data_IF_575825804872
#
_entry.id   IF_575825804872
#
_cell.length_a   1.000
_cell.length_b   1.000
_cell.length_c   1.000
_cell.angle_alpha   90.00
_cell.angle_beta   90.00
_cell.angle_gamma   90.00
#
_symmetry.space_group_name_H-M   'P 1'
#
loop_
_entity.id
_entity.type
_entity.pdbx_description
1 polymer ?
#
# COMPACT_ATOMS: atom_id res chain seq x y z
N UNK A 1 3.46 -19.17 -3.05
CA UNK A 1 4.61 -18.62 -2.33
C UNK A 1 4.81 -17.09 -2.40
N UNK A 2 4.28 -16.78 -3.32
CA UNK A 2 4.35 -14.66 -3.59
C UNK A 2 3.09 -14.43 -2.49
N UNK A 3 2.16 -14.73 -2.66
CA UNK A 3 1.09 -14.17 -1.36
C UNK A 3 1.69 -14.57 0.12
N UNK A 4 1.84 -15.78 0.64
CA UNK A 4 2.64 -15.78 1.51
C UNK A 4 3.85 -14.71 2.18
N UNK A 5 4.23 -14.11 1.24
CA UNK A 5 5.47 -13.58 1.28
C UNK A 5 5.00 -12.19 0.83
N UNK A 6 3.71 -11.70 0.75
CA UNK A 6 3.10 -10.59 0.52
C UNK A 6 2.84 -10.57 1.88
N UNK A 7 2.33 -11.00 2.28
CA UNK A 7 1.39 -11.55 4.08
C UNK A 7 2.59 -11.23 5.20
N UNK A 8 3.45 -12.11 4.77
CA UNK A 8 4.59 -12.22 5.97
C UNK A 8 5.55 -11.04 6.06
N UNK A 9 6.38 -10.27 4.59
CA UNK A 9 7.24 -9.45 4.62
C UNK A 9 6.37 -8.01 4.49
N UNK A 10 5.59 -8.07 3.77
CA UNK A 10 4.92 -6.73 3.60
C UNK A 10 3.76 -5.86 3.81
N UNK A 11 2.86 -7.01 5.07
CA UNK A 11 2.29 -6.57 6.27
C UNK A 11 2.58 -6.29 7.64
N UNK A 12 3.67 -7.75 7.77
CA UNK A 12 4.17 -8.26 9.31
C UNK A 12 5.22 -6.96 9.29
N UNK A 13 6.23 -6.69 8.84
CA UNK A 13 6.89 -5.74 8.65
C UNK A 13 6.49 -4.33 9.27
N UNK A 14 5.49 -3.88 8.30
CA UNK A 14 4.90 -2.02 8.87
C UNK A 14 3.72 -2.35 9.73
N UNK A 15 3.52 -4.05 10.02
CA UNK A 15 2.48 -3.88 11.47
C UNK A 15 3.56 -4.03 12.62
N UNK A 16 5.19 -4.45 12.66
CA UNK A 16 5.78 -4.39 14.02
C UNK A 16 6.22 -3.03 14.15
N UNK A 17 6.35 -2.18 13.05
CA UNK A 17 7.05 -0.72 12.98
C UNK A 17 5.49 0.74 13.02
N UNK A 18 4.52 0.27 12.93
CA UNK A 18 3.29 0.59 13.40
C UNK A 18 3.35 0.81 14.82
N UNK A 19 3.23 -0.82 15.48
CA UNK A 19 3.34 -0.98 16.83
C UNK A 19 4.35 -0.37 18.19
N UNK A 20 5.32 0.61 16.92
CA UNK A 20 6.37 1.11 17.85
C UNK A 20 6.43 2.65 17.49
N UNK A 21 5.12 3.32 16.49
CA UNK A 21 4.83 4.44 16.15
C UNK A 21 4.45 5.23 17.87
N UNK A 22 5.21 6.18 18.25
CA UNK A 22 4.83 7.50 19.44
C UNK A 22 3.36 7.81 19.34
N UNK A 23 2.45 8.15 20.28
CA UNK A 23 1.14 8.08 20.05
C UNK A 23 0.39 9.75 19.92
N UNK A 24 -0.64 10.31 18.99
CA UNK A 24 -0.59 11.24 18.47
C UNK A 24 -0.75 11.84 19.77
N UNK A 25 -0.28 13.72 19.47
CA UNK A 25 0.20 14.66 20.29
C UNK A 25 -1.62 14.93 20.77
N UNK A 26 -2.77 14.35 20.84
CA UNK A 26 -4.04 14.90 20.88
C UNK A 26 -4.39 13.47 21.57
N UNK A 27 -3.75 12.15 21.89
CA UNK A 27 -4.49 11.05 22.14
C UNK A 27 -4.93 11.07 23.80
N UNK A 28 -4.90 12.09 24.86
CA UNK A 28 -5.26 12.22 25.62
C UNK A 28 -6.67 13.00 25.70
N UNK A 29 -6.72 13.87 24.82
CA UNK A 29 -7.84 15.11 24.61
C UNK A 29 -9.18 14.42 23.91
N UNK A 30 -8.79 12.83 23.69
CA UNK A 30 -9.93 12.34 23.27
C UNK A 30 -10.93 11.46 24.20
N UNK A 31 -12.30 11.47 24.07
CA UNK A 31 -12.92 11.13 24.86
C UNK A 31 -12.61 9.16 24.85
N UNK A 32 -12.59 8.78 25.81
CA UNK A 32 -12.66 7.18 25.85
C UNK A 32 -13.48 6.61 24.99
N UNK A 33 -12.96 5.66 24.07
CA UNK A 33 -13.54 5.02 23.16
C UNK A 33 -14.79 3.77 24.07
N UNK A 34 -15.91 3.99 23.28
CA UNK A 34 -16.86 3.45 24.03
C UNK A 34 -16.79 1.72 23.85
N UNK A 35 -17.08 0.43 24.69
CA UNK A 35 -16.74 -0.67 25.04
C UNK A 35 -17.55 -1.34 23.87
N UNK A 36 -19.01 -0.86 23.83
CA UNK A 36 -19.69 -1.20 22.68
C UNK A 36 -19.87 -0.91 21.31
N UNK A 37 -18.68 0.16 20.60
CA UNK A 37 -18.55 0.51 19.31
C UNK A 37 -17.50 -1.01 18.79
N UNK A 38 -18.23 -1.46 17.55
CA UNK A 38 -17.17 -2.78 16.89
C UNK A 38 -15.93 -2.32 16.57
N UNK A 39 -15.01 -2.69 16.84
CA UNK A 39 -13.52 -2.34 16.14
C UNK A 39 -13.63 -2.11 14.55
N UNK A 40 -14.12 -2.62 14.26
CA UNK A 40 -14.36 -2.31 12.67
C UNK A 40 -15.65 -1.21 12.48
N UNK A 41 -15.91 -0.18 12.44
CA UNK A 41 -16.98 0.46 11.91
C UNK A 41 -17.35 0.21 10.58
N UNK A 42 -18.51 0.74 10.19
CA UNK A 42 -19.00 0.98 8.59
C UNK A 42 -18.01 1.59 8.02
N UNK A 43 -17.52 2.68 8.73
CA UNK A 43 -16.62 4.08 7.69
C UNK A 43 -15.49 2.66 6.87
N UNK A 44 -15.02 2.56 8.12
CA UNK A 44 -13.57 1.64 8.15
C UNK A 44 -13.78 0.62 6.76
N UNK A 45 -15.29 -0.16 6.94
CA UNK A 45 -15.39 -1.12 6.44
C UNK A 45 -15.14 -0.58 4.66
N UNK A 46 -15.93 0.34 4.72
CA UNK A 46 -15.69 0.78 3.24
C UNK A 46 -14.75 1.54 2.36
N UNK A 47 -13.60 1.90 3.70
CA UNK A 47 -12.18 2.57 3.04
C UNK A 47 -11.51 1.14 2.58
N UNK A 48 -12.09 -0.50 3.86
CA UNK A 48 -10.96 -1.50 2.96
C UNK A 48 -11.56 -2.04 1.70
N UNK A 49 -13.15 -2.25 1.64
CA UNK A 49 -13.40 -2.29 0.52
C UNK A 49 -12.93 -1.50 -0.55
N UNK A 50 -12.65 -0.56 -0.61
CA UNK A 50 -12.55 1.13 -1.65
C UNK A 50 -10.98 0.26 -1.69
N UNK A 51 -10.29 0.07 -1.09
CA UNK A 51 -8.44 0.42 -1.09
C UNK A 51 -8.31 -0.83 -2.04
N UNK A 52 -9.28 -1.74 -1.34
CA UNK A 52 -9.05 -3.63 -2.23
C UNK A 52 -9.68 -3.53 -3.23
N UNK A 53 -10.38 -2.70 -4.09
CA UNK A 53 -10.94 -3.05 -5.25
C UNK A 53 -10.17 -1.60 -5.98
N UNK A 54 -9.51 -1.14 -5.69
CA UNK A 54 -8.87 -0.57 -6.32
C UNK A 54 -7.03 -0.54 -6.36
N UNK A 55 -6.76 -1.33 -5.41
CA UNK A 55 -5.32 -2.88 -5.41
C UNK A 55 -5.64 -3.25 -6.92
N UNK A 56 -6.93 -4.19 -6.90
CA UNK A 56 -7.27 -5.12 -7.51
C UNK A 56 -7.28 -5.04 -9.16
N UNK A 57 -7.95 -3.55 -8.89
CA UNK A 57 -8.31 -2.95 -10.53
C UNK A 57 -6.84 -2.46 -11.19
N UNK A 58 -6.03 -1.84 -10.12
CA UNK A 58 -4.48 -1.63 -10.97
C UNK A 58 -3.67 -2.38 -11.24
N UNK A 59 -4.18 -3.63 -9.71
CA UNK A 59 -2.99 -4.62 -10.58
C UNK A 59 -3.53 -5.30 -11.74
N UNK A 60 -4.69 -5.77 -11.76
CA UNK A 60 -5.17 -6.34 -13.00
C UNK A 60 -5.17 -5.70 -13.89
N UNK A 61 -4.80 -4.38 -14.20
CA UNK A 61 -4.41 -3.43 -15.09
C UNK A 61 -3.17 -3.18 -15.91
N UNK A 62 -2.10 -3.11 -15.05
CA UNK A 62 -1.13 -3.24 -14.98
C UNK A 62 -0.51 -4.91 -16.00
N UNK A 63 -1.20 -6.24 -15.34
CA UNK A 63 -1.02 -7.43 -15.87
C UNK A 63 -1.52 -7.75 -16.84
N UNK A 64 -2.45 -6.84 -17.35
CA UNK A 64 -3.19 -6.93 -18.74
C UNK A 64 -2.69 -6.32 -19.52
N UNK A 65 -2.14 -4.51 -19.48
CA UNK A 65 -1.24 -4.25 -20.21
C UNK A 65 -0.33 -4.95 -20.70
N UNK A 66 0.77 -5.64 -19.74
CA UNK A 66 1.43 -6.11 -20.15
C UNK A 66 0.90 -7.52 -20.77
N UNK A 67 0.08 -8.31 -20.76
CA UNK A 67 -0.47 -9.15 -21.54
C UNK A 67 -0.75 -8.75 -23.14
N UNK A 68 -0.99 -7.49 -22.93
CA UNK A 68 -1.31 -6.91 -24.53
C UNK A 68 -0.51 -6.26 -25.45
N UNK A 69 1.00 -6.58 -24.68
CA UNK A 69 1.93 -5.53 -25.54
C UNK A 69 2.72 -6.66 -25.79
N UNK A 70 2.99 -7.53 -25.26
CA UNK A 70 3.66 -9.09 -25.57
C UNK A 70 2.99 -10.23 -25.36
N UNK A 71 3.55 -11.22 -26.03
CA UNK A 71 3.07 -12.60 -25.41
C UNK A 71 4.08 -13.25 -24.35
N UNK A 72 3.98 -12.70 -23.41
CA UNK A 72 5.23 -13.20 -22.57
C UNK A 72 4.60 -14.22 -21.03
N UNK A 73 5.43 -14.98 -20.79
CA UNK A 73 4.92 -16.60 -20.35
C UNK A 73 4.30 -15.98 -19.22
N UNK A 74 3.19 -16.65 -18.60
CA UNK A 74 2.41 -16.84 -16.91
C UNK A 74 3.15 -16.61 -16.17
N UNK A 75 4.57 -16.86 -15.82
CA UNK A 75 5.59 -16.37 -14.93
C UNK A 75 5.86 -15.11 -15.03
N UNK A 76 5.95 -14.88 -16.08
CA UNK A 76 5.90 -12.84 -16.21
C UNK A 76 4.97 -12.13 -15.86
N UNK A 77 3.54 -12.49 -16.22
CA UNK A 77 2.61 -11.77 -15.77
C UNK A 77 2.14 -12.02 -14.31
N UNK A 78 2.53 -13.08 -13.76
CA UNK A 78 2.51 -13.00 -11.92
C UNK A 78 3.89 -12.87 -11.20
N UNK A 79 4.75 -11.74 -11.92
CA UNK A 79 5.64 -11.54 -11.89
C UNK A 79 5.33 -10.26 -11.09
N UNK A 80 4.90 -8.80 -12.28
CA UNK A 80 4.46 -8.02 -12.76
C UNK A 80 3.32 -7.51 -11.50
N UNK A 81 1.93 -8.80 -11.45
CA UNK A 81 1.03 -8.11 -10.17
C UNK A 81 1.64 -8.49 -9.44
N UNK A 82 2.49 -9.27 -8.73
CA UNK A 82 3.11 -9.39 -7.65
C UNK A 82 3.97 -8.00 -6.95
N UNK A 83 4.97 -7.30 -7.74
CA UNK A 83 5.23 -6.50 -7.81
C UNK A 83 4.68 -5.23 -7.46
N UNK A 84 3.27 -5.03 -8.65
CA UNK A 84 2.39 -3.82 -8.54
C UNK A 84 1.71 -3.81 -7.25
N UNK A 85 1.30 -5.56 -6.62
CA UNK A 85 0.65 -5.51 -5.37
C UNK A 85 1.31 -5.10 -4.41
N UNK A 86 2.86 -5.61 -4.11
CA UNK A 86 3.64 -5.34 -3.47
C UNK A 86 3.76 -4.08 -2.83
N UNK A 87 4.32 -2.86 -4.28
CA UNK A 87 4.36 -1.33 -4.06
C UNK A 87 3.03 -0.68 -3.79
N UNK A 88 1.93 -0.78 -4.42
CA UNK A 88 0.78 -0.64 -3.86
C UNK A 88 0.48 -0.89 -2.67
N UNK A 89 0.83 -2.01 -1.55
CA UNK A 89 0.66 -2.22 -0.31
C UNK A 89 1.51 -1.37 0.48
N UNK A 90 2.80 -1.06 0.20
CA UNK A 90 4.07 -0.11 0.65
C UNK A 90 3.06 1.33 0.91
N UNK A 91 2.74 1.93 -0.46
CA UNK A 91 1.90 2.91 -1.02
C UNK A 91 0.58 3.08 0.15
N UNK A 92 -0.31 2.16 0.02
CA UNK A 92 -1.33 2.26 1.11
C UNK A 92 -0.64 1.70 2.75
N UNK A 93 0.11 1.90 3.18
CA UNK A 93 0.80 1.80 4.42
C UNK A 93 1.03 2.82 4.69
N UNK A 94 2.04 3.88 4.27
CA UNK A 94 2.14 4.90 3.81
C UNK A 94 0.56 5.83 4.20
N UNK A 95 -0.39 5.70 3.44
CA UNK A 95 -1.53 6.38 3.62
C UNK A 95 -1.96 6.11 4.59
N UNK A 96 -2.45 4.59 5.28
CA UNK A 96 -3.03 4.66 5.98
C UNK A 96 -2.80 5.14 7.65
N UNK A 97 -1.42 5.19 7.57
CA UNK A 97 -0.59 5.96 8.59
C UNK A 97 -1.10 7.67 9.35
N UNK A 98 -1.80 8.47 7.95
CA UNK A 98 -2.48 9.45 8.38
C UNK A 98 -3.46 9.25 8.32
N UNK A 99 -4.84 8.97 9.23
CA UNK A 99 -6.36 8.99 8.66
C UNK A 99 -6.72 10.56 8.75
N UNK A 100 -6.06 11.68 9.08
CA UNK A 100 -6.62 12.28 9.04
C UNK A 100 -6.00 13.78 8.44
N UNK A 101 -4.82 13.94 8.33
CA UNK A 101 -3.49 14.82 7.88
C UNK A 101 -3.31 14.43 6.32
N UNK A 102 -2.93 15.11 5.28
CA UNK A 102 -2.42 15.05 4.47
C UNK A 102 -0.80 13.84 4.34
N UNK A 103 -0.40 13.46 3.59
CA UNK A 103 1.00 12.55 4.04
C UNK A 103 1.75 13.72 3.75
N UNK A 104 1.64 15.11 3.17
CA UNK A 104 2.39 16.20 2.78
C UNK A 104 2.55 17.41 4.07
N UNK A 105 1.62 17.04 4.58
CA UNK A 105 1.41 18.15 6.09
C UNK A 105 2.23 17.59 7.44
N UNK A 106 2.35 15.99 7.30
CA UNK A 106 3.61 15.38 8.16
C UNK A 106 4.62 15.00 8.15
N UNK A 107 5.46 14.82 6.54
CA UNK A 107 6.17 14.73 6.39
C UNK A 107 6.76 13.45 6.61
N UNK A 108 7.24 13.03 4.91
CA UNK A 108 7.79 11.42 4.90
C UNK A 108 8.64 11.30 5.96
N UNK A 109 9.97 11.74 6.40
CA UNK A 109 10.74 11.74 7.20
C UNK A 109 10.18 11.49 9.34
N UNK A 110 8.95 11.69 8.99
CA UNK A 110 8.41 11.75 10.64
C UNK A 110 8.82 10.54 11.57
N UNK A 111 8.20 9.32 10.80
CA UNK A 111 8.80 8.37 11.40
C UNK A 111 9.62 7.23 10.50
N UNK A 112 10.69 7.54 11.42
CA UNK A 112 12.26 6.77 10.89
C UNK A 112 12.22 4.66 10.91
N UNK A 113 10.79 4.14 11.92
CA UNK A 113 10.83 3.06 11.56
C UNK A 113 10.22 2.39 10.45
N UNK A 114 8.99 3.36 10.17
CA UNK A 114 7.84 3.36 9.25
C UNK A 114 8.43 3.44 7.96
N UNK A 115 9.49 4.55 7.80
CA UNK A 115 10.19 4.68 6.48
C UNK A 115 11.74 3.21 6.86
N UNK A 116 12.06 3.00 7.32
CA UNK A 116 12.91 1.90 7.88
C UNK A 116 12.23 0.52 7.19
N UNK A 117 10.70 0.29 7.69
CA UNK A 117 9.98 -1.21 7.30
C UNK A 117 10.17 -1.29 5.57
N UNK A 118 9.62 -0.22 5.08
CA UNK A 118 8.54 0.06 3.77
C UNK A 118 10.53 0.07 2.66
N UNK A 119 11.37 0.76 3.35
CA UNK A 119 13.05 0.69 2.83
C UNK A 119 13.12 -0.99 2.60
N UNK A 120 13.12 -1.53 3.58
CA UNK A 120 13.92 -2.73 3.86
C UNK A 120 13.00 -3.91 2.94
N UNK A 121 11.31 -3.65 3.11
CA UNK A 121 10.42 -4.18 2.15
C UNK A 121 10.88 -4.24 0.54
N UNK A 122 10.66 -2.85 0.37
CA UNK A 122 11.52 -2.88 -0.84
C UNK A 122 12.74 -3.21 -1.64
N UNK A 123 13.70 -3.32 -0.77
CA UNK A 123 14.84 -4.14 -0.79
C UNK A 123 14.54 -5.58 -0.69
N UNK A 124 14.06 -5.75 -0.16
CA UNK A 124 13.65 -7.76 -0.54
C UNK A 124 12.83 -8.06 -1.82
N UNK A 125 11.87 -6.58 -1.83
CA UNK A 125 11.08 -7.26 -2.93
C UNK A 125 12.02 -7.39 -4.32
N UNK A 126 13.06 -6.24 -4.59
CA UNK A 126 14.27 -6.00 -5.66
C UNK A 126 14.92 -7.41 -5.69
N UNK A 127 15.29 -8.51 -4.12
CA UNK A 127 15.90 -9.48 -3.93
C UNK A 127 15.21 -10.63 -4.86
N UNK A 128 13.58 -10.77 -4.60
CA UNK A 128 12.94 -11.67 -4.97
C UNK A 128 12.77 -11.51 -6.73
N UNK A 129 13.27 -10.41 -7.12
CA UNK A 129 12.81 -10.07 -8.55
C UNK A 129 14.27 -10.37 -9.18
N UNK A 130 15.30 -10.23 -8.75
CA UNK A 130 16.41 -10.00 -9.30
C UNK A 130 17.46 -11.29 -8.83
N UNK A 131 17.22 -12.00 -7.61
CA UNK A 131 18.22 -12.95 -7.15
C UNK A 131 17.88 -14.51 -7.22
N UNK A 132 18.88 -15.31 -8.26
CA UNK A 132 18.33 -16.37 -8.47
C UNK A 132 18.09 -17.25 -7.78
N UNK A 133 18.71 -17.93 -6.55
CA UNK A 133 17.76 -18.68 -5.88
C UNK A 133 16.42 -18.46 -5.44
N UNK A 134 15.73 -17.14 -5.27
CA UNK A 134 15.13 -16.21 -4.65
C UNK A 134 13.73 -16.81 -6.16
N UNK A 135 14.38 -16.86 -7.29
CA UNK A 135 13.37 -16.31 -8.57
C UNK A 135 13.04 -18.16 -8.38
N UNK A 136 13.73 -19.38 -8.09
CA UNK A 136 13.17 -20.62 -8.69
C UNK A 136 12.25 -20.64 -7.06
N UNK A 137 12.99 -20.19 -6.33
CA UNK A 137 11.58 -20.70 -5.20
C UNK A 137 10.05 -20.10 -5.14
N UNK A 138 10.27 -18.63 -5.73
CA UNK A 138 8.84 -17.86 -6.19
C UNK A 138 8.45 -18.41 -7.66
N UNK A 139 9.24 -18.34 -8.22
CA UNK A 139 8.92 -18.70 -10.11
C UNK A 139 8.89 -17.14 -10.57
N UNK A 140 9.63 -16.17 -10.51
CA UNK A 140 9.53 -15.01 -10.74
C UNK A 140 10.25 -15.01 -12.07
N UNK A 141 10.38 -13.93 -13.05
CA UNK A 141 11.15 -13.50 -13.66
C UNK A 141 11.47 -12.18 -13.74
N UNK A 142 12.82 -12.16 -14.24
CA UNK A 142 13.33 -10.73 -13.78
C UNK A 142 12.69 -9.62 -14.40
N UNK A 143 11.96 -8.73 -14.40
CA UNK A 143 11.40 -7.77 -14.86
C UNK A 143 12.64 -6.76 -15.45
N UNK A 144 12.08 -6.14 -17.01
CA UNK A 144 13.21 -4.92 -17.11
C UNK A 144 12.82 -3.93 -16.51
N UNK A 145 13.66 -2.58 -16.49
CA UNK A 145 13.84 -1.31 -16.40
C UNK A 145 12.72 -0.85 -16.68
N UNK A 146 12.08 -1.00 -17.66
CA UNK A 146 10.58 -0.64 -18.07
C UNK A 146 9.83 -0.88 -17.76
N UNK A 147 9.61 -2.22 -17.59
CA UNK A 147 8.33 -2.64 -16.61
C UNK A 147 8.79 -2.55 -15.03
N UNK A 148 9.96 -2.68 -14.61
CA UNK A 148 9.39 -1.85 -13.39
C UNK A 148 9.01 -0.10 -12.70
N UNK A 149 9.41 0.35 -14.13
CA UNK A 149 8.79 1.70 -14.34
C UNK A 149 7.17 1.47 -14.53
N UNK A 150 6.98 0.84 -15.18
CA UNK A 150 5.80 0.63 -15.48
C UNK A 150 4.81 0.48 -14.12
N UNK A 151 5.73 -0.33 -13.17
CA UNK A 151 5.05 -1.27 -12.46
C UNK A 151 4.73 -0.13 -10.91
N UNK A 152 5.99 0.59 -11.02
CA UNK A 152 5.85 2.21 -10.03
C UNK A 152 4.80 2.92 -10.47
N UNK A 153 4.58 3.12 -11.99
CA UNK A 153 3.67 4.14 -12.06
C UNK A 153 2.63 3.49 -11.68
N UNK A 154 1.74 2.39 -12.00
CA UNK A 154 0.40 1.78 -11.99
C UNK A 154 0.34 1.89 -10.32
N UNK A 155 1.41 1.27 -9.42
CA UNK A 155 1.18 1.53 -7.83
C UNK A 155 1.03 2.84 -7.39
N UNK A 156 1.81 3.76 -7.99
CA UNK A 156 1.54 5.06 -7.60
C UNK A 156 0.00 5.23 -8.07
N UNK A 157 -0.60 5.22 -8.81
CA UNK A 157 -2.27 5.50 -8.88
C UNK A 157 -2.91 5.32 -7.57
N UNK A 158 -2.74 3.72 -7.11
CA UNK A 158 -3.36 4.25 -5.32
C UNK A 158 -3.14 5.18 -4.89
N UNK A 159 -1.61 5.44 -4.70
CA UNK A 159 -1.63 6.64 -3.49
C UNK A 159 -2.03 7.90 -3.86
N UNK A 160 -2.30 8.43 -5.16
CA UNK A 160 -3.34 9.16 -5.55
C UNK A 160 -4.47 9.31 -5.01
N UNK A 161 -5.28 7.75 -5.68
CA UNK A 161 -6.53 7.29 -5.33
C UNK A 161 -6.58 7.78 -3.95
N UNK A 162 -5.90 6.89 -2.38
CA UNK A 162 -6.34 7.38 -1.65
C UNK A 162 -6.34 8.79 -1.03
N UNK A 163 -5.24 9.59 -1.64
CA UNK A 163 -4.69 10.94 -1.21
C UNK A 163 -5.78 11.33 -1.52
N UNK A 164 -6.46 11.51 -3.04
CA UNK A 164 -7.67 12.12 -3.60
C UNK A 164 -9.00 11.86 -2.70
N UNK A 165 -9.29 10.56 -2.29
CA UNK A 165 -10.52 10.58 -1.08
C UNK A 165 -10.04 11.37 0.06
N UNK A 166 -8.98 11.50 0.66
CA UNK A 166 -8.62 12.19 1.47
C UNK A 166 -8.95 13.64 1.56
N UNK A 167 -8.72 13.82 0.58
CA UNK A 167 -8.75 15.87 -0.20
C UNK A 167 -10.48 15.74 0.10
N UNK A 168 -11.72 14.60 -0.59
CA UNK A 168 -12.68 15.04 -1.12
C UNK A 168 -13.51 14.83 0.38
N UNK A 169 -12.57 14.13 1.70
CA UNK A 169 -13.55 13.90 2.35
C UNK A 169 -12.77 15.02 3.28
N UNK A 170 -12.03 15.57 3.62
CA UNK A 170 -11.85 16.79 4.11
C UNK A 170 -12.23 18.23 3.63
N UNK A 171 -12.77 18.08 2.44
CA UNK A 171 -13.40 19.00 1.73
C UNK A 171 -14.82 18.97 2.09
N UNK A 172 -15.46 17.74 2.26
CA UNK A 172 -16.90 17.61 2.28
C UNK A 172 -17.17 17.88 3.80
N UNK A 173 -16.16 17.76 4.75
CA UNK A 173 -16.28 18.23 6.33
C UNK A 173 -16.37 19.44 6.42
N UNK A 174 -15.33 20.17 5.53
CA UNK A 174 -15.49 21.71 5.59
C UNK A 174 -16.77 22.37 5.42
N UNK A 175 -17.25 21.78 4.30
CA UNK A 175 -18.49 22.41 3.59
C UNK A 175 -19.70 22.10 4.79
N UNK A 176 -19.82 20.93 5.38
CA UNK A 176 -21.07 20.55 6.17
C UNK A 176 -20.60 21.35 8.20
N UNK A 177 -19.67 22.18 8.17
CA UNK A 177 -19.65 22.97 9.45
C UNK A 177 -20.19 24.56 9.23
N UNK A 178 -20.94 24.18 7.68
CA UNK A 178 -21.19 26.09 7.75
C UNK A 178 -23.39 25.76 7.90
N UNK A 179 -23.56 24.88 7.99
CA UNK A 179 -24.92 24.32 8.39
C UNK A 179 -25.44 24.31 9.74
#
# INVERSE_FOLDING_TARGET
LQILWVNLVTDGLPGLALAVEPAERSTMQRPPYSTSRPVIDGAMWRDIVWVGLVMAAISLAAGAWIAGGAAEDEAYWRTVVFTVLTLAQMGNVLAVRSTRDSLFRIGLSSNTPLLLAVLLTFVLQLLVVYAPPLQAVFATRPLSLGDLALCVAFSSLLFWAIEAKKLLTAWLRTRCRVT
#
